data_IF_157096439554
#
_entry.id   IF_157096439554
#
_cell.length_a   1.000
_cell.length_b   1.000
_cell.length_c   1.000
_cell.angle_alpha   90.00
_cell.angle_beta   90.00
_cell.angle_gamma   90.00
#
_symmetry.space_group_name_H-M   'P 1'
#
loop_
_entity.id
_entity.type
_entity.pdbx_description
1 polymer ?
#
# COMPACT_ATOMS: atom_id res chain seq x y z
N UNK A 1 23.15 1.75 -7.24
CA UNK A 1 22.93 2.33 -6.01
C UNK A 1 22.47 3.49 -5.28
N UNK A 2 21.45 4.29 -4.94
CA UNK A 2 21.68 5.69 -4.73
C UNK A 2 22.07 5.28 -3.04
N UNK A 3 23.11 5.98 -2.40
CA UNK A 3 23.62 5.83 -1.08
C UNK A 3 22.12 5.63 -0.20
N UNK A 4 22.58 5.08 1.13
CA UNK A 4 21.26 5.11 1.80
C UNK A 4 21.39 6.76 2.53
N UNK A 5 20.31 7.29 3.00
CA UNK A 5 21.05 8.38 4.02
C UNK A 5 21.07 8.64 4.85
N UNK A 6 22.17 9.25 5.60
CA UNK A 6 22.43 9.48 7.13
C UNK A 6 21.50 10.24 7.77
N UNK A 7 22.09 9.71 9.39
CA UNK A 7 20.98 10.35 10.15
C UNK A 7 20.72 12.02 9.81
N UNK A 8 22.14 12.45 9.92
CA UNK A 8 21.86 14.11 9.63
C UNK A 8 20.70 14.12 8.70
N UNK A 9 20.50 13.96 7.69
CA UNK A 9 19.61 14.03 6.34
C UNK A 9 18.26 13.37 6.74
N UNK A 10 18.48 12.15 7.52
CA UNK A 10 17.09 12.01 8.41
C UNK A 10 16.35 12.99 8.74
N UNK A 11 17.12 12.94 10.03
CA UNK A 11 16.87 14.58 10.66
C UNK A 11 16.33 15.96 10.12
N UNK A 12 16.96 16.47 9.67
CA UNK A 12 16.71 17.74 8.82
C UNK A 12 15.74 17.36 7.96
N UNK A 13 15.13 16.04 7.06
CA UNK A 13 13.89 15.89 6.78
C UNK A 13 13.10 15.83 7.42
N UNK A 14 12.94 15.28 8.22
CA UNK A 14 12.24 14.92 9.46
C UNK A 14 11.67 16.34 9.90
N UNK A 15 12.50 17.29 10.46
CA UNK A 15 12.15 18.30 10.64
C UNK A 15 11.57 19.23 9.87
N UNK A 16 12.15 19.64 9.00
CA UNK A 16 11.48 20.47 7.38
C UNK A 16 10.10 19.64 6.99
N UNK A 17 9.75 18.39 7.36
CA UNK A 17 8.28 17.98 7.42
C UNK A 17 7.54 18.58 8.35
N UNK A 18 7.95 18.41 9.74
CA UNK A 18 7.01 19.09 11.37
C UNK A 18 6.61 20.25 10.68
N UNK A 19 8.19 21.40 10.08
CA UNK A 19 7.85 22.42 10.37
C UNK A 19 6.59 23.38 8.91
N UNK A 20 6.86 22.20 7.77
CA UNK A 20 5.85 23.09 6.93
C UNK A 20 4.61 22.17 7.50
N UNK A 21 4.34 21.02 8.39
CA UNK A 21 3.22 20.59 8.82
C UNK A 21 2.25 21.78 9.89
N UNK A 22 3.16 22.35 10.58
CA UNK A 22 2.78 23.52 11.15
C UNK A 22 2.58 24.79 10.63
N UNK A 23 3.25 24.97 9.69
CA UNK A 23 2.64 26.26 8.89
C UNK A 23 1.65 26.47 7.95
N UNK A 24 1.15 24.80 7.54
CA UNK A 24 0.17 24.28 6.57
C UNK A 24 -1.27 24.31 6.91
N UNK A 25 -1.47 24.12 8.97
CA UNK A 25 -2.23 23.68 9.82
C UNK A 25 -2.21 21.82 9.48
N UNK A 26 -1.43 21.27 9.37
CA UNK A 26 -1.59 19.49 8.75
C UNK A 26 -0.89 18.89 10.23
N UNK A 27 -1.19 17.73 10.20
CA UNK A 27 -1.35 16.39 11.08
C UNK A 27 -0.51 15.96 10.53
N UNK A 28 1.22 15.92 10.70
CA UNK A 28 2.46 14.90 9.64
C UNK A 28 1.98 13.52 10.08
N UNK A 29 2.04 12.72 8.79
CA UNK A 29 2.04 11.00 8.71
C UNK A 29 3.43 10.42 7.99
N UNK A 30 4.02 9.43 8.46
CA UNK A 30 5.43 9.15 7.44
C UNK A 30 4.80 7.93 6.92
N UNK A 31 5.02 7.56 5.36
CA UNK A 31 5.00 6.59 4.72
C UNK A 31 6.75 6.46 5.02
N UNK A 32 7.23 5.45 5.34
CA UNK A 32 8.25 4.79 5.21
C UNK A 32 8.71 3.75 4.59
N UNK A 33 9.97 3.84 3.05
CA UNK A 33 9.81 2.87 2.02
C UNK A 33 11.50 3.15 1.55
N UNK A 34 11.37 2.15 0.84
CA UNK A 34 12.93 2.17 0.47
C UNK A 34 13.38 0.47 -0.23
N UNK A 35 14.27 0.30 -0.34
CA UNK A 35 14.76 -1.41 -0.38
C UNK A 35 13.56 -2.20 0.60
N UNK A 36 14.42 -2.65 1.57
CA UNK A 36 14.05 -2.91 3.11
C UNK A 36 13.90 -1.64 3.97
N UNK A 37 13.19 -0.85 4.75
CA UNK A 37 13.35 -0.07 5.53
C UNK A 37 14.14 -0.34 6.81
N UNK A 38 13.69 -1.70 7.40
CA UNK A 38 14.18 -2.64 8.40
C UNK A 38 15.74 -2.66 8.78
N UNK A 39 16.05 -2.80 7.37
CA UNK A 39 17.77 -3.52 7.06
C UNK A 39 18.55 -1.66 7.33
N UNK A 40 17.82 -0.68 7.45
CA UNK A 40 18.76 0.96 7.76
C UNK A 40 19.42 0.58 8.64
N UNK A 41 21.02 0.81 9.03
CA UNK A 41 21.08 1.24 10.67
C UNK A 41 20.48 2.33 11.60
N UNK A 42 19.62 3.29 10.89
CA UNK A 42 19.37 3.84 11.54
C UNK A 42 17.84 4.30 11.61
N UNK A 43 17.32 2.96 11.38
CA UNK A 43 15.68 2.67 11.10
C UNK A 43 15.19 2.49 12.57
N UNK A 44 15.34 1.99 13.82
CA UNK A 44 15.04 1.96 14.79
C UNK A 44 15.02 3.20 15.76
N UNK A 45 16.44 4.11 15.36
CA UNK A 45 16.67 5.57 15.55
C UNK A 45 15.27 6.31 14.83
N UNK A 46 15.04 6.27 14.08
CA UNK A 46 14.27 7.20 13.09
C UNK A 46 12.98 6.91 13.81
N UNK A 47 12.24 6.02 14.06
CA UNK A 47 10.96 5.51 14.77
C UNK A 47 11.43 6.21 16.18
N UNK A 48 12.30 5.94 16.46
CA UNK A 48 12.66 6.59 18.33
C UNK A 48 11.88 8.14 18.52
N UNK A 49 12.95 8.50 17.43
CA UNK A 49 12.29 9.79 17.07
C UNK A 49 11.02 10.58 17.01
N UNK A 50 10.01 9.91 15.83
CA UNK A 50 8.96 9.45 15.50
C UNK A 50 7.85 9.25 16.85
N UNK A 51 8.13 8.77 17.73
CA UNK A 51 7.74 8.21 18.91
C UNK A 51 7.63 9.20 19.96
N UNK A 52 8.94 9.91 20.12
CA UNK A 52 8.89 10.95 20.71
C UNK A 52 8.12 12.53 20.46
N UNK A 53 7.64 12.52 19.11
CA UNK A 53 7.15 13.42 18.85
C UNK A 53 6.11 12.77 18.55
N UNK A 54 5.30 11.77 18.91
CA UNK A 54 3.74 11.12 18.70
C UNK A 54 3.55 10.77 17.44
N UNK A 55 4.36 11.08 16.61
CA UNK A 55 4.18 11.06 14.88
C UNK A 55 3.82 9.23 14.57
N UNK A 56 2.46 8.92 13.91
CA UNK A 56 2.24 7.89 13.58
C UNK A 56 2.86 7.65 12.15
N UNK A 57 3.17 6.48 12.12
CA UNK A 57 3.36 5.54 10.38
C UNK A 57 3.02 4.69 9.68
N UNK A 58 3.21 4.37 8.79
CA UNK A 58 3.41 3.19 7.96
C UNK A 58 4.70 2.86 7.12
N UNK A 59 4.87 1.32 6.85
CA UNK A 59 5.62 1.04 6.54
C UNK A 59 5.91 0.36 5.25
N UNK A 60 6.08 0.46 3.98
CA UNK A 60 6.15 -0.14 2.72
C UNK A 60 7.15 -0.79 3.19
N UNK A 61 7.15 -2.38 3.72
CA UNK A 61 8.49 -2.90 3.51
C UNK A 61 7.98 -4.54 2.75
N UNK A 62 9.09 -5.41 2.70
CA UNK A 62 9.45 -7.06 2.55
C UNK A 62 9.01 -7.64 3.75
N UNK A 63 8.57 -8.85 3.14
CA UNK A 63 8.22 -9.70 4.67
C UNK A 63 9.45 -10.63 5.34
N UNK A 64 10.24 -10.97 5.14
CA UNK A 64 11.55 -11.70 5.10
C UNK A 64 12.00 -11.06 6.54
N UNK A 65 12.06 -10.23 7.37
CA UNK A 65 12.22 -9.68 8.55
C UNK A 65 11.87 -9.42 9.39
N UNK A 66 10.27 -9.83 9.18
CA UNK A 66 9.15 -9.56 9.96
C UNK A 66 8.96 -11.17 11.29
N UNK A 67 9.02 -11.07 12.63
CA UNK A 67 8.82 -11.84 13.39
C UNK A 67 7.71 -10.86 14.00
N UNK A 68 7.22 -11.76 15.05
CA UNK A 68 5.87 -11.47 15.85
C UNK A 68 6.88 -10.77 16.76
N UNK A 69 7.79 -10.47 17.45
CA UNK A 69 8.46 -9.98 17.88
C UNK A 69 8.95 -8.63 17.50
N UNK A 70 9.23 -8.40 16.02
CA UNK A 70 9.85 -7.48 15.35
C UNK A 70 8.16 -6.41 15.09
N UNK A 71 7.19 -7.10 14.87
CA UNK A 71 5.85 -6.49 14.72
C UNK A 71 5.50 -5.93 15.96
N UNK A 72 5.68 -6.63 17.50
CA UNK A 72 5.30 -6.13 18.17
C UNK A 72 6.11 -4.88 18.43
N UNK A 73 7.59 -4.64 18.62
CA UNK A 73 8.04 -3.71 18.48
C UNK A 73 7.70 -2.57 17.98
N UNK A 74 7.44 -2.85 16.57
CA UNK A 74 7.18 -1.64 15.42
C UNK A 74 5.58 -1.02 16.12
N UNK A 75 4.89 -2.07 16.54
CA UNK A 75 3.58 -1.30 17.29
C UNK A 75 3.71 -0.51 18.16
N UNK A 76 4.82 -0.86 19.33
CA UNK A 76 5.40 0.10 20.17
C UNK A 76 5.87 1.23 19.93
N UNK A 77 6.51 1.15 18.76
CA UNK A 77 7.12 2.79 18.06
C UNK A 77 5.90 3.41 17.95
N UNK A 78 4.19 3.18 17.31
CA UNK A 78 3.20 3.49 16.92
C UNK A 78 3.07 3.62 15.27
N UNK A 79 3.10 2.37 15.07
CA UNK A 79 3.26 1.76 13.47
C UNK A 79 1.70 1.63 13.18
N UNK A 80 0.97 2.11 12.46
CA UNK A 80 -0.56 1.91 12.22
C UNK A 80 -0.70 0.83 11.08
N UNK A 81 0.33 0.85 10.22
CA UNK A 81 -0.13 -0.11 9.07
C UNK A 81 1.19 -0.62 8.54
N UNK A 82 1.54 -1.74 7.87
CA UNK A 82 2.64 -2.22 7.10
C UNK A 82 2.04 -2.57 5.64
N UNK A 83 2.42 -2.17 4.72
CA UNK A 83 1.93 -2.98 3.67
C UNK A 83 3.18 -3.97 2.63
N UNK A 84 2.79 -5.11 2.57
CA UNK A 84 3.13 -6.24 1.94
C UNK A 84 2.63 -6.01 0.23
N UNK A 85 3.83 -6.36 -0.81
CA UNK A 85 3.31 -6.10 -2.17
C UNK A 85 3.46 -8.06 -2.22
N UNK A 86 2.28 -8.11 -3.11
CA UNK A 86 1.52 -9.49 -3.82
C UNK A 86 1.35 -9.46 -5.25
N UNK A 87 2.45 -9.62 -5.99
CA UNK A 87 2.29 -9.15 -7.45
C UNK A 87 1.96 -10.53 -8.04
N UNK A 88 1.37 -11.64 -7.99
CA UNK A 88 1.00 -12.88 -8.51
C UNK A 88 0.40 -13.96 -7.94
N UNK A 89 0.29 -14.98 -8.15
CA UNK A 89 0.35 -16.23 -7.53
C UNK A 89 1.36 -17.10 -7.40
N UNK A 90 2.29 -18.11 -7.01
CA UNK A 90 3.03 -18.43 -6.18
C UNK A 90 4.03 -18.18 -7.15
N UNK A 91 4.10 -18.53 -8.47
CA UNK A 91 5.29 -18.87 -9.46
C UNK A 91 5.30 -17.51 -10.20
N UNK A 92 4.14 -16.83 -10.37
CA UNK A 92 4.06 -15.49 -10.62
C UNK A 92 5.01 -14.56 -10.29
N UNK A 93 4.40 -14.54 -8.63
CA UNK A 93 5.15 -13.58 -7.77
C UNK A 93 6.41 -14.13 -7.18
N UNK A 94 7.04 -15.47 -6.74
CA UNK A 94 8.36 -15.85 -6.68
C UNK A 94 9.20 -15.51 -7.91
N UNK A 95 8.79 -15.39 -9.43
CA UNK A 95 9.55 -14.66 -10.24
C UNK A 95 9.85 -13.49 -10.70
N UNK A 96 8.50 -12.79 -10.04
CA UNK A 96 9.12 -11.49 -9.33
C UNK A 96 9.52 -10.57 -8.55
N UNK A 97 9.62 -11.64 -7.76
CA UNK A 97 10.09 -10.61 -6.28
C UNK A 97 11.70 -11.79 -5.87
N UNK A 98 11.37 -13.19 -5.28
CA UNK A 98 12.31 -14.29 -5.41
C UNK A 98 11.71 -15.41 -4.86
N UNK A 99 12.14 -16.83 -4.91
CA UNK A 99 11.90 -18.02 -4.41
C UNK A 99 11.10 -18.12 -2.93
N UNK A 100 9.79 -18.27 -2.48
CA UNK A 100 9.55 -18.32 -1.49
C UNK A 100 8.83 -17.36 -1.04
N UNK A 101 8.84 -15.55 -1.59
CA UNK A 101 8.23 -14.96 -1.14
C UNK A 101 6.87 -15.02 -0.88
N UNK A 102 5.95 -15.50 -2.04
CA UNK A 102 4.70 -15.67 -1.73
C UNK A 102 4.00 -16.30 -0.62
N UNK A 103 4.70 -17.61 0.37
CA UNK A 103 4.21 -18.01 1.24
C UNK A 103 4.86 -17.36 2.52
N UNK A 104 5.99 -17.03 2.34
CA UNK A 104 6.48 -15.62 3.38
C UNK A 104 5.62 -14.79 3.44
N UNK A 105 4.94 -13.72 2.66
CA UNK A 105 4.36 -12.82 2.56
C UNK A 105 3.10 -13.01 3.06
N UNK A 106 2.23 -14.32 2.83
CA UNK A 106 0.80 -14.64 3.45
C UNK A 106 1.08 -14.92 4.62
N UNK A 107 2.48 -15.67 5.15
CA UNK A 107 2.54 -15.88 6.58
C UNK A 107 2.73 -14.43 7.87
N UNK A 108 3.41 -13.53 6.73
CA UNK A 108 3.28 -12.39 7.74
C UNK A 108 2.19 -11.68 7.76
N UNK A 109 1.28 -11.65 6.83
CA UNK A 109 0.19 -10.88 7.40
C UNK A 109 -0.56 -11.00 8.77
N UNK A 110 -0.33 -12.84 9.14
CA UNK A 110 -0.84 -13.13 10.68
C UNK A 110 -0.27 -12.39 11.25
N UNK A 111 1.13 -12.54 11.08
CA UNK A 111 2.09 -11.36 12.11
C UNK A 111 2.06 -10.03 12.58
N UNK A 112 1.74 -9.21 11.49
CA UNK A 112 1.06 -8.17 11.41
C UNK A 112 -0.07 -7.96 12.48
N UNK A 113 -0.91 -8.39 11.50
CA UNK A 113 -2.18 -8.93 12.28
C UNK A 113 -2.37 -9.13 14.10
N UNK A 114 -1.38 -10.19 14.44
CA UNK A 114 -1.78 -10.63 15.57
C UNK A 114 -0.82 -8.59 16.47
N UNK A 115 0.28 -8.59 15.48
CA UNK A 115 0.56 -7.28 16.65
C UNK A 115 -0.44 -6.34 16.73
N UNK A 116 -1.36 -5.84 16.02
CA UNK A 116 -2.58 -4.75 16.09
C UNK A 116 -1.95 -4.13 15.05
N UNK A 117 -0.79 -4.09 14.07
CA UNK A 117 -0.84 -3.18 12.70
C UNK A 117 -1.81 -3.56 11.76
N UNK A 118 -1.92 -2.64 10.62
CA UNK A 118 -3.41 -3.13 9.60
C UNK A 118 -2.21 -3.30 8.81
N UNK A 119 -2.54 -4.52 8.06
CA UNK A 119 -2.09 -5.32 7.14
C UNK A 119 -2.43 -4.72 5.66
N UNK A 120 -1.65 -4.62 4.82
CA UNK A 120 -2.03 -3.93 3.36
C UNK A 120 -1.39 -4.39 2.71
N UNK A 121 -2.21 -5.40 2.07
CA UNK A 121 -1.49 -5.62 0.71
C UNK A 121 -1.77 -5.02 -0.69
N UNK A 122 -0.84 -5.44 -1.52
CA UNK A 122 -0.91 -4.10 -3.08
C UNK A 122 -0.25 -5.06 -4.14
N UNK A 123 -1.23 -5.04 -4.90
CA UNK A 123 -1.03 -5.79 -6.34
C UNK A 123 -0.12 -4.72 -7.51
N UNK A 124 1.02 -4.92 -7.95
CA UNK A 124 0.91 -3.69 -9.25
C UNK A 124 0.79 -4.44 -10.76
N UNK A 125 -0.23 -4.05 -11.15
CA UNK A 125 -1.36 -4.75 -12.65
C UNK A 125 -0.17 -4.47 -13.38
N UNK A 126 0.47 -5.47 -14.16
CA UNK A 126 0.63 -5.67 -15.55
C UNK A 126 0.35 -6.80 -16.62
N UNK A 127 0.24 -6.90 -17.70
CA UNK A 127 -0.43 -7.80 -19.02
C UNK A 127 0.00 -9.19 -18.05
N UNK A 128 1.42 -9.38 -17.40
CA UNK A 128 2.15 -10.39 -16.58
C UNK A 128 1.27 -11.07 -15.65
N UNK A 129 0.22 -10.42 -15.05
CA UNK A 129 -0.68 -11.36 -13.82
C UNK A 129 -1.73 -10.68 -13.98
N UNK A 130 -2.12 -9.95 -14.58
CA UNK A 130 -3.94 -9.10 -14.75
C UNK A 130 -4.79 -10.52 -14.35
N UNK A 131 -4.84 -11.41 -15.09
CA UNK A 131 -5.20 -12.99 -15.53
C UNK A 131 -5.33 -13.47 -13.37
N UNK A 132 -4.34 -13.06 -12.95
CA UNK A 132 -4.46 -13.87 -11.74
C UNK A 132 -4.74 -12.87 -10.30
N UNK A 133 -5.21 -11.10 -10.79
CA UNK A 133 -5.88 -10.89 -9.82
C UNK A 133 -7.05 -11.57 -8.92
N UNK A 134 -7.75 -11.91 -9.92
CA UNK A 134 -9.28 -12.36 -9.02
C UNK A 134 -8.92 -13.24 -7.87
N UNK A 135 -7.69 -14.20 -8.26
CA UNK A 135 -7.15 -15.37 -7.57
C UNK A 135 -6.30 -14.93 -6.36
N UNK A 136 -5.73 -13.51 -6.20
CA UNK A 136 -4.79 -12.91 -5.69
C UNK A 136 -5.74 -12.45 -4.52
N UNK A 137 -6.62 -11.84 -4.91
CA UNK A 137 -8.00 -11.37 -3.97
C UNK A 137 -8.23 -12.26 -3.19
N UNK A 138 -9.15 -13.46 -3.43
CA UNK A 138 -9.17 -14.89 -2.80
C UNK A 138 -8.49 -15.15 -1.52
N UNK A 139 -6.82 -15.24 -2.18
CA UNK A 139 -6.14 -15.81 -1.37
C UNK A 139 -5.86 -14.69 -0.32
N UNK A 140 -5.36 -13.35 -0.43
CA UNK A 140 -5.35 -12.11 0.74
C UNK A 140 -6.56 -11.86 1.49
N UNK A 141 -7.69 -12.49 1.11
CA UNK A 141 -8.90 -12.57 1.87
C UNK A 141 -8.64 -13.67 2.97
N UNK A 142 -8.49 -14.73 2.10
CA UNK A 142 -8.72 -15.94 2.90
C UNK A 142 -7.24 -15.78 4.14
N UNK A 143 -6.27 -15.19 3.72
CA UNK A 143 -4.63 -15.14 4.45
C UNK A 143 -5.56 -13.93 5.38
N UNK A 144 -6.51 -13.25 5.99
CA UNK A 144 -6.91 -12.51 7.00
C UNK A 144 -6.46 -10.82 6.40
N UNK A 145 -6.11 -10.65 5.58
CA UNK A 145 -5.40 -9.14 5.25
C UNK A 145 -6.79 -8.55 5.84
N UNK A 146 -6.16 -7.29 6.27
CA UNK A 146 -7.21 -5.91 6.45
C UNK A 146 -7.79 -5.05 5.49
N UNK A 147 -6.75 -5.21 4.56
CA UNK A 147 -6.84 -4.05 2.84
C UNK A 147 -5.96 -4.67 2.13
N UNK A 148 -7.03 -4.62 1.37
CA UNK A 148 -5.63 -4.94 -0.15
C UNK A 148 -6.23 -4.01 -1.35
N UNK A 149 -5.33 -3.68 -2.07
CA UNK A 149 -5.58 -2.59 -3.18
C UNK A 149 -4.68 -3.26 -4.37
N UNK A 150 -5.01 -2.38 -5.38
CA UNK A 150 -4.13 -2.67 -6.51
C UNK A 150 -3.95 -1.22 -7.41
N UNK A 151 -2.62 -1.34 -8.15
CA UNK A 151 -2.40 -0.22 -9.03
C UNK A 151 -2.34 -0.83 -10.69
N UNK A 152 -2.41 -0.23 -11.37
CA UNK A 152 -1.45 -0.56 -12.51
C UNK A 152 -0.18 -0.10 -12.74
N UNK A 153 0.65 -1.11 -13.43
CA UNK A 153 2.05 -0.68 -13.32
C UNK A 153 1.86 0.84 -14.28
N UNK A 154 3.01 1.10 -13.71
CA UNK A 154 3.60 2.36 -15.19
C UNK A 154 4.53 2.39 -15.15
N UNK A 155 5.08 2.35 -16.56
CA UNK A 155 5.84 2.17 -16.87
C UNK A 155 6.97 3.28 -17.29
N UNK A 156 8.43 3.51 -16.54
CA UNK A 156 9.36 4.16 -16.80
C UNK A 156 9.80 4.61 -17.95
N UNK A 157 10.74 5.69 -18.00
CA UNK A 157 11.33 5.87 -19.37
C UNK A 157 12.00 5.20 -20.03
N UNK A 158 11.85 4.23 -21.35
CA UNK A 158 12.52 2.92 -21.95
C UNK A 158 11.40 2.08 -21.89
N UNK A 159 10.77 1.43 -21.26
CA UNK A 159 9.51 0.73 -21.63
C UNK A 159 8.74 1.00 -21.79
N UNK A 160 8.56 0.49 -22.85
CA UNK A 160 6.88 0.38 -24.00
C UNK A 160 5.86 -0.11 -24.11
N UNK A 161 5.18 -1.00 -23.43
CA UNK A 161 4.58 -1.98 -23.21
C UNK A 161 4.64 -2.02 -21.59
N UNK A 162 3.04 -2.22 -21.06
CA UNK A 162 2.38 -3.03 -20.31
C UNK A 162 2.29 -4.43 -20.20
N UNK A 163 2.20 -4.77 -21.58
CA UNK A 163 1.39 -6.46 -22.15
C UNK A 163 -0.42 -6.13 -21.66
N UNK A 164 -1.02 -4.92 -21.65
CA UNK A 164 -2.59 -4.73 -21.04
C UNK A 164 -2.89 -3.60 -22.01
N UNK A 165 -4.13 -3.92 -22.21
CA UNK A 165 -5.14 -3.03 -22.93
C UNK A 165 -5.98 -2.44 -22.34
N UNK A 166 -6.65 -1.27 -22.67
CA UNK A 166 -7.95 -0.48 -21.76
C UNK A 166 -8.70 -1.16 -21.60
N UNK A 167 -9.05 -2.27 -22.55
CA UNK A 167 -9.90 -3.22 -22.25
C UNK A 167 -10.31 -4.17 -21.58
N UNK A 168 -8.77 -4.87 -21.19
CA UNK A 168 -8.25 -5.71 -20.58
C UNK A 168 -8.43 -5.67 -18.96
N UNK A 169 -8.23 -4.12 -18.67
CA UNK A 169 -8.10 -3.61 -17.62
C UNK A 169 -9.22 -3.53 -16.75
N UNK A 170 -10.22 -2.92 -18.29
CA UNK A 170 -11.25 -2.80 -18.01
C UNK A 170 -12.35 -3.82 -17.46
N UNK A 171 -12.32 -5.17 -17.96
CA UNK A 171 -12.31 -6.25 -17.76
C UNK A 171 -12.08 -6.91 -16.08
N UNK A 172 -11.46 -6.40 -15.95
CA UNK A 172 -10.40 -6.60 -14.54
C UNK A 172 -11.25 -5.48 -13.29
N UNK A 173 -11.66 -4.92 -13.52
CA UNK A 173 -12.58 -3.60 -12.52
C UNK A 173 -13.83 -4.60 -12.46
N UNK A 174 -14.66 -4.87 -13.83
CA UNK A 174 -16.12 -5.35 -13.86
C UNK A 174 -15.80 -6.62 -12.68
N UNK A 175 -14.69 -7.78 -12.54
CA UNK A 175 -14.36 -9.02 -12.16
C UNK A 175 -13.90 -8.18 -10.75
N UNK A 176 -12.84 -8.08 -10.61
CA UNK A 176 -13.04 -7.25 -9.40
C UNK A 176 -14.22 -6.40 -8.51
N UNK A 177 -15.18 -5.66 -9.05
CA UNK A 177 -16.39 -5.05 -8.41
C UNK A 177 -16.88 -6.22 -7.98
N UNK A 178 -17.07 -6.74 -8.95
CA UNK A 178 -18.61 -8.36 -8.26
C UNK A 178 -17.94 -8.25 -6.90
N UNK A 179 -16.55 -9.29 -7.21
CA UNK A 179 -15.74 -10.05 -6.01
C UNK A 179 -16.04 -8.94 -4.54
N UNK A 180 -15.89 -7.67 -4.95
CA UNK A 180 -15.92 -6.83 -3.88
C UNK A 180 -17.37 -6.73 -3.55
N UNK A 181 -18.29 -6.61 -4.18
CA UNK A 181 -20.12 -6.41 -3.36
C UNK A 181 -19.94 -7.93 -3.16
N UNK A 182 -19.67 -9.49 -3.31
CA UNK A 182 -19.76 -10.50 -3.28
C UNK A 182 -19.61 -10.47 -1.75
N UNK A 183 -17.61 -10.19 -1.18
CA UNK A 183 -17.00 -10.21 -0.36
C UNK A 183 -17.79 -9.31 0.66
N UNK A 184 -18.37 -8.41 0.57
CA UNK A 184 -18.86 -7.29 1.31
C UNK A 184 -20.27 -7.63 1.95
N UNK A 185 -21.21 -8.40 0.65
CA UNK A 185 -22.44 -9.42 1.20
C UNK A 185 -21.86 -10.45 2.27
N UNK A 186 -21.20 -11.12 1.95
CA UNK A 186 -20.47 -12.30 2.96
C UNK A 186 -20.15 -11.59 4.64
N UNK A 187 -20.44 -10.58 4.54
CA UNK A 187 -19.60 -9.96 5.84
C UNK A 187 -17.62 -9.78 5.79
N UNK A 188 -17.17 -9.86 4.76
CA UNK A 188 -15.60 -10.45 5.05
C UNK A 188 -15.32 -8.81 5.56
N UNK A 189 -14.16 -8.99 6.30
CA UNK A 189 -13.60 -7.95 7.15
C UNK A 189 -12.29 -7.24 6.01
N UNK A 190 -12.02 -7.55 5.22
CA UNK A 190 -10.72 -7.21 4.34
C UNK A 190 -11.65 -5.83 3.32
N UNK A 191 -10.60 -4.69 3.52
CA UNK A 191 -11.02 -3.59 2.67
C UNK A 191 -10.75 -3.50 1.70
N UNK A 192 -11.51 -3.42 0.61
CA UNK A 192 -11.42 -3.29 -0.93
C UNK A 192 -11.34 -2.21 -1.37
N UNK A 193 -9.35 -1.32 -1.13
CA UNK A 193 -9.06 0.07 -1.19
C UNK A 193 -8.81 -0.07 -3.24
N UNK A 194 -9.78 1.09 -3.62
CA UNK A 194 -9.68 1.10 -4.65
C UNK A 194 -8.42 2.50 -5.33
N UNK A 195 -7.42 1.78 -5.30
CA UNK A 195 -6.27 3.28 -5.46
C UNK A 195 -6.17 3.97 -6.50
N UNK A 196 -6.34 3.03 -7.56
CA UNK A 196 -6.14 3.07 -9.18
C UNK A 196 -7.61 4.40 -9.56
N UNK A 197 -7.11 5.68 -9.71
CA UNK A 197 -8.08 6.47 -10.31
C UNK A 197 -9.14 6.23 -11.27
N UNK A 198 -8.68 4.99 -11.75
CA UNK A 198 -9.05 4.44 -13.09
C UNK A 198 -10.77 3.79 -12.51
N UNK A 199 -10.91 3.60 -11.22
CA UNK A 199 -12.09 3.22 -10.48
C UNK A 199 -12.88 4.40 -10.68
N UNK A 200 -12.60 5.14 -10.00
CA UNK A 200 -13.54 6.59 -10.10
C UNK A 200 -13.83 6.85 -11.46
N UNK A 201 -13.37 6.37 -12.72
CA UNK A 201 -14.46 6.81 -13.98
C UNK A 201 -15.27 5.32 -14.16
N UNK A 202 -14.19 4.04 -13.34
CA UNK A 202 -14.90 3.17 -14.00
C UNK A 202 -16.55 3.45 -12.90
N UNK A 203 -17.07 3.78 -11.90
CA UNK A 203 -18.07 3.87 -10.69
C UNK A 203 -18.67 5.14 -11.33
N UNK A 204 -18.14 6.30 -12.12
CA UNK A 204 -19.06 7.28 -12.89
C UNK A 204 -19.80 6.33 -13.94
N UNK A 205 -19.22 5.87 -15.00
CA UNK A 205 -19.83 4.81 -16.01
C UNK A 205 -20.98 4.05 -15.56
N UNK A 206 -20.40 3.38 -14.53
CA UNK A 206 -21.58 2.55 -14.29
C UNK A 206 -22.60 3.60 -13.28
N UNK A 207 -22.73 4.63 -12.79
CA UNK A 207 -23.73 5.15 -12.78
C UNK A 207 -23.26 4.98 -11.06
N UNK A 208 -22.52 4.63 -10.23
CA UNK A 208 -22.82 4.23 -8.90
C UNK A 208 -21.52 4.70 -8.37
N UNK A 209 -21.20 5.78 -8.75
CA UNK A 209 -20.47 6.97 -7.92
C UNK A 209 -20.71 7.94 -7.10
N UNK A 210 -20.47 8.01 -5.77
CA UNK A 210 -20.87 8.44 -4.79
C UNK A 210 -19.90 9.97 -4.56
N UNK A 211 -20.38 10.74 -4.32
CA UNK A 211 -19.51 11.86 -3.70
C UNK A 211 -20.24 11.78 -2.00
N UNK A 212 -19.08 11.51 -1.48
CA UNK A 212 -19.46 11.51 0.30
C UNK A 212 -20.25 12.30 0.31
N UNK A 213 -20.97 12.46 1.88
CA UNK A 213 -22.33 13.01 2.40
C UNK A 213 -21.33 14.32 3.11
N UNK A 214 -20.59 14.04 3.48
CA UNK A 214 -19.47 14.57 4.28
C UNK A 214 -18.39 15.48 3.41
N UNK A 215 -18.16 15.50 1.94
CA UNK A 215 -17.45 16.24 1.22
C UNK A 215 -17.64 17.51 1.43
N UNK A 216 -16.32 18.52 1.55
CA UNK A 216 -16.41 19.45 1.39
C UNK A 216 -16.22 20.44 0.55
N UNK A 217 -17.20 21.66 0.04
CA UNK A 217 -16.59 22.30 -1.18
C UNK A 217 -15.20 22.37 -1.30
N UNK A 218 -14.46 22.26 -2.71
CA UNK A 218 -13.49 22.13 -2.97
C UNK A 218 -12.67 20.95 -2.78
N UNK A 219 -13.16 19.89 -2.28
CA UNK A 219 -12.63 18.87 -2.11
C UNK A 219 -12.64 17.98 -3.30
N UNK A 220 -10.95 17.33 -3.90
CA UNK A 220 -10.72 16.67 -5.01
C UNK A 220 -11.14 15.60 -4.48
N UNK A 221 -12.07 14.40 -5.07
CA UNK A 221 -12.21 13.12 -5.09
C UNK A 221 -12.05 12.20 -6.31
N UNK A 222 -10.44 11.67 -6.17
CA UNK A 222 -9.86 10.37 -7.09
C UNK A 222 -8.78 11.65 -7.96
N UNK A 223 -7.77 10.86 -8.53
CA UNK A 223 -6.71 11.12 -8.94
C UNK A 223 -5.37 10.88 -8.23
N UNK A 224 -4.35 11.19 -9.18
CA UNK A 224 -3.34 10.95 -8.58
C UNK A 224 -3.01 12.19 -7.87
N UNK A 225 -2.19 11.84 -6.62
CA UNK A 225 -2.54 13.24 -5.92
C UNK A 225 -0.83 13.57 -5.80
N UNK A 226 0.31 12.74 -6.66
CA UNK A 226 1.67 13.16 -7.24
C UNK A 226 1.63 14.14 -7.91
N UNK A 227 0.39 14.38 -8.99
CA UNK A 227 0.58 15.60 -9.78
C UNK A 227 -0.50 16.92 -8.94
N UNK A 228 -0.91 16.76 -7.77
CA UNK A 228 -1.76 18.47 -7.29
C UNK A 228 -0.33 19.02 -6.73
N UNK A 229 -0.38 20.27 -6.97
CA UNK A 229 0.86 21.10 -6.36
C UNK A 229 0.13 21.27 -4.85
N UNK A 230 1.02 20.96 -3.96
CA UNK A 230 0.85 20.92 -2.81
C UNK A 230 0.63 21.92 -2.13
N UNK A 231 -0.96 21.57 -1.84
CA UNK A 231 -2.28 22.63 -0.91
C UNK A 231 -2.12 22.81 0.28
#
# INVERSE_FOLDING_TARGET
HLDAMTWEQIQETFYNCMDFCEVYGRLPYFYITGGDPILHPDFWRLLALLKEHDIPFAILGNPFHLTDEVCMRLKGYGCRKYQLSLDGMRETHDWFRKPGSFDCTLEKIGCINRAGIRSVVMTTVSGANISEVPDIIDTVVKAGADVYAFARYCPTSGEKDTGMTPQDYRQLLDICYQKYQKYEAEGCKTCFNKKDHLWTLYEYEKGIFKIPEDAQDGMIYGGCTVSLPNF
#
